data_IF_781498567318
#
_entry.id   IF_781498567318
#
_cell.length_a   1.000
_cell.length_b   1.000
_cell.length_c   1.000
_cell.angle_alpha   90.00
_cell.angle_beta   90.00
_cell.angle_gamma   90.00
#
_symmetry.space_group_name_H-M   'P 1'
#
loop_
_entity.id
_entity.type
_entity.pdbx_description
1 polymer ?
#
# COMPACT_ATOMS: atom_id res chain seq x y z
N UNK A 1 38.35 -16.20 36.10
CA UNK A 1 37.79 -16.31 35.36
C UNK A 1 36.42 -17.08 35.72
N UNK A 2 35.72 -15.97 36.14
CA UNK A 2 34.33 -16.16 36.22
C UNK A 2 33.52 -16.21 34.55
N UNK A 3 32.86 -17.48 35.23
CA UNK A 3 31.84 -17.55 33.75
C UNK A 3 30.44 -16.73 34.01
N UNK A 4 29.85 -16.30 33.54
CA UNK A 4 28.69 -15.96 33.72
C UNK A 4 27.26 -16.37 32.84
N UNK A 5 27.23 -17.32 33.65
CA UNK A 5 25.83 -17.72 32.77
C UNK A 5 24.60 -16.82 32.14
N UNK A 6 24.61 -16.43 31.33
CA UNK A 6 23.24 -15.66 30.58
C UNK A 6 22.32 -16.48 30.46
N UNK A 7 21.64 -16.61 31.69
CA UNK A 7 20.38 -17.28 31.73
C UNK A 7 19.22 -16.32 31.11
N UNK A 8 19.51 -15.91 29.99
CA UNK A 8 17.85 -15.32 28.65
C UNK A 8 17.07 -16.22 28.88
N UNK A 9 16.32 -16.00 30.06
CA UNK A 9 14.89 -16.49 29.83
C UNK A 9 14.05 -15.95 28.25
N UNK A 10 13.95 -16.81 27.88
CA UNK A 10 12.98 -16.66 26.16
C UNK A 10 11.64 -16.63 27.13
N UNK A 11 11.42 -15.00 27.45
CA UNK A 11 9.69 -14.98 27.61
C UNK A 11 9.07 -15.19 26.63
N UNK A 12 7.99 -16.44 26.39
CA UNK A 12 7.27 -16.83 25.27
C UNK A 12 6.54 -15.32 25.48
N UNK A 13 6.77 -14.43 24.66
CA UNK A 13 5.31 -13.40 24.46
C UNK A 13 4.63 -13.60 23.52
N UNK A 14 3.18 -14.28 24.37
CA UNK A 14 1.93 -14.45 23.76
C UNK A 14 1.86 -12.77 22.86
N UNK A 15 1.54 -13.26 21.59
CA UNK A 15 1.29 -12.19 20.87
C UNK A 15 0.47 -11.17 21.92
N UNK A 16 0.16 -9.99 22.36
CA UNK A 16 -0.46 -9.05 22.70
C UNK A 16 -1.77 -8.56 21.27
N UNK A 17 -3.06 -9.54 21.92
CA UNK A 17 -3.84 -8.97 20.95
C UNK A 17 -4.05 -7.66 21.09
N UNK A 18 -3.44 -6.14 20.37
CA UNK A 18 -3.88 -5.35 20.81
C UNK A 18 -4.32 -4.67 19.72
N UNK A 19 -5.15 -3.78 19.70
CA UNK A 19 -5.96 -3.02 18.54
C UNK A 19 -5.46 -2.74 17.15
N UNK A 20 -4.34 -2.15 17.60
CA UNK A 20 -3.72 -1.41 16.09
C UNK A 20 -3.11 -3.21 15.11
N UNK A 21 -2.82 -3.99 15.99
CA UNK A 21 -2.51 -5.44 15.05
C UNK A 21 -3.86 -6.60 15.11
N UNK A 22 -4.73 -6.11 15.80
CA UNK A 22 -6.15 -6.88 14.86
C UNK A 22 -6.29 -6.17 13.39
N UNK A 23 -6.46 -4.28 13.63
CA UNK A 23 -6.73 -3.51 13.01
C UNK A 23 -5.22 -4.09 11.40
N UNK A 24 -4.13 -4.07 11.56
CA UNK A 24 -3.69 -4.67 10.16
C UNK A 24 -4.14 -6.46 9.86
N UNK A 25 -4.36 -6.87 10.69
CA UNK A 25 -5.07 -8.30 10.11
C UNK A 25 -6.36 -8.36 9.60
N UNK A 26 -6.96 -7.18 10.05
CA UNK A 26 -8.28 -7.13 9.14
C UNK A 26 -8.24 -6.36 7.96
N UNK A 27 -7.17 -5.49 7.64
CA UNK A 27 -6.48 -5.02 6.59
C UNK A 27 -6.61 -5.74 5.78
N UNK A 28 -5.11 -7.09 6.11
CA UNK A 28 -4.30 -7.87 5.17
C UNK A 28 -5.72 -9.02 4.47
N UNK A 29 -6.78 -9.21 5.27
CA UNK A 29 -7.83 -10.04 5.04
C UNK A 29 -8.38 -9.39 3.83
N UNK A 30 -8.78 -7.58 3.73
CA UNK A 30 -9.31 -7.24 2.91
C UNK A 30 -9.03 -7.07 1.68
N UNK A 31 -7.28 -7.66 1.44
CA UNK A 31 -6.68 -7.55 0.33
C UNK A 31 -7.20 -8.54 -0.93
N UNK A 32 -7.56 -10.30 -0.54
CA UNK A 32 -8.25 -11.15 -0.73
C UNK A 32 -9.70 -10.99 -1.47
N UNK A 33 -10.39 -10.27 -0.03
CA UNK A 33 -11.82 -9.83 -0.29
C UNK A 33 -12.48 -8.92 -1.82
N UNK A 34 -11.08 -7.98 -1.60
CA UNK A 34 -11.12 -7.03 -2.62
C UNK A 34 -10.98 -7.57 -4.04
N UNK A 35 -10.07 -8.61 -3.85
CA UNK A 35 -10.19 -9.08 -5.63
C UNK A 35 -11.25 -9.62 -5.23
N UNK A 36 -11.28 -10.93 -4.68
CA UNK A 36 -12.21 -11.97 -4.73
C UNK A 36 -13.66 -12.25 -5.37
N UNK A 37 -14.28 -10.29 -4.85
CA UNK A 37 -15.84 -10.16 -5.39
C UNK A 37 -15.90 -9.94 -6.83
N UNK A 38 -14.50 -10.11 -7.59
CA UNK A 38 -14.74 -9.95 -8.85
C UNK A 38 -14.72 -11.37 -9.84
N UNK A 39 -14.36 -12.33 -8.78
CA UNK A 39 -14.56 -13.86 -9.26
C UNK A 39 -15.99 -14.44 -8.76
N UNK A 40 -16.90 -13.04 -7.99
CA UNK A 40 -18.40 -13.78 -8.41
C UNK A 40 -19.25 -13.57 -9.47
N UNK A 41 -19.99 -14.81 -9.44
CA UNK A 41 -20.91 -14.63 -10.68
C UNK A 41 -21.51 -13.17 -10.85
N UNK A 42 -22.07 -13.07 -11.94
CA UNK A 42 -23.06 -11.58 -12.28
C UNK A 42 -23.81 -12.11 -11.97
N UNK A 43 -24.61 -13.31 -11.86
CA UNK A 43 -26.21 -13.58 -11.10
C UNK A 43 -26.45 -13.59 -9.72
N UNK A 44 -25.46 -13.59 -8.89
CA UNK A 44 -25.21 -13.44 -7.61
C UNK A 44 -25.20 -11.71 -7.22
N UNK A 45 -24.06 -10.67 -8.03
CA UNK A 45 -24.14 -9.85 -7.98
C UNK A 45 -23.30 -8.68 -9.17
N UNK A 46 -24.10 -8.17 -9.35
CA UNK A 46 -23.41 -7.12 -10.71
C UNK A 46 -22.69 -6.69 -10.45
N UNK A 47 -21.83 -6.68 -11.86
CA UNK A 47 -20.72 -5.44 -12.23
C UNK A 47 -20.75 -4.07 -11.13
N UNK A 48 -21.89 -3.37 -11.51
CA UNK A 48 -21.99 -2.24 -10.39
C UNK A 48 -21.54 -2.69 -9.32
N UNK A 49 -22.24 -3.45 -8.58
CA UNK A 49 -22.57 -3.47 -7.30
C UNK A 49 -21.11 -4.16 -6.66
N UNK A 50 -20.13 -5.28 -7.47
CA UNK A 50 -19.34 -5.67 -7.55
C UNK A 50 -17.98 -4.33 -7.06
N UNK A 51 -17.94 -3.42 -8.23
CA UNK A 51 -17.32 -2.38 -8.54
C UNK A 51 -17.68 -1.37 -6.83
N UNK A 52 -18.86 -1.05 -6.63
CA UNK A 52 -18.64 0.04 -5.73
C UNK A 52 -18.74 -0.65 -4.56
N UNK A 53 -18.53 -1.96 -4.29
CA UNK A 53 -18.26 -2.58 -3.04
C UNK A 53 -16.57 -2.60 -2.86
N UNK A 54 -16.05 -2.63 -3.98
CA UNK A 54 -14.26 -2.99 -4.14
C UNK A 54 -14.05 -1.29 -3.73
N UNK A 55 -14.42 -0.37 -4.38
CA UNK A 55 -14.35 0.65 -4.09
C UNK A 55 -14.28 0.99 -2.87
N UNK A 56 -15.43 0.65 -1.82
CA UNK A 56 -15.70 1.20 -0.42
C UNK A 56 -14.83 -0.13 0.24
N UNK A 57 -14.16 -0.77 -0.09
CA UNK A 57 -13.44 -2.12 0.75
C UNK A 57 -12.18 -1.37 0.23
N UNK A 58 -11.86 -0.81 -0.27
CA UNK A 58 -10.06 0.11 -0.86
C UNK A 58 -10.25 1.49 -0.04
N UNK A 59 -11.43 1.98 -0.17
CA UNK A 59 -11.54 2.99 0.68
C UNK A 59 -11.40 2.87 2.93
N UNK A 60 -12.08 1.89 2.80
CA UNK A 60 -12.67 1.82 4.16
C UNK A 60 -10.87 1.32 4.85
N UNK A 61 -10.22 0.15 3.56
CA UNK A 61 -8.78 -0.25 4.10
C UNK A 61 -7.95 0.50 4.58
N UNK A 62 -8.18 1.80 3.34
CA UNK A 62 -7.06 3.52 3.47
C UNK A 62 -7.45 3.89 4.60
N UNK A 63 -8.55 4.20 5.48
CA UNK A 63 -8.92 5.11 6.00
C UNK A 63 -8.73 3.63 7.50
N UNK A 64 -8.58 2.70 7.62
CA UNK A 64 -7.99 1.87 8.92
C UNK A 64 -6.71 1.74 8.91
N UNK A 65 -6.13 1.86 7.78
CA UNK A 65 -4.66 2.01 8.08
C UNK A 65 -3.76 3.53 8.21
N UNK A 66 -4.96 4.29 8.16
CA UNK A 66 -4.55 5.90 8.78
C UNK A 66 -4.72 5.74 10.16
N UNK A 67 -5.86 5.14 10.36
CA UNK A 67 -6.36 5.10 12.31
C UNK A 67 -5.20 4.47 12.85
N UNK A 68 -4.90 3.21 12.86
CA UNK A 68 -4.10 2.27 13.46
C UNK A 68 -2.59 2.78 13.74
N UNK A 69 -2.51 3.71 12.47
CA UNK A 69 -0.94 4.08 11.92
C UNK A 69 -1.24 5.51 13.41
N UNK A 70 -1.63 6.16 13.49
CA UNK A 70 -2.38 6.91 14.27
C UNK A 70 -2.54 6.72 15.62
N UNK A 71 -3.07 5.73 16.04
CA UNK A 71 -3.18 5.11 17.55
C UNK A 71 -2.12 4.62 17.91
N UNK A 72 -0.97 3.67 17.09
CA UNK A 72 -0.29 2.84 17.67
C UNK A 72 0.66 3.80 17.76
N UNK A 73 1.23 4.81 17.26
CA UNK A 73 1.74 6.49 17.61
C UNK A 73 1.75 6.65 19.06
N UNK A 74 0.29 7.02 19.31
CA UNK A 74 -0.37 7.80 20.52
C UNK A 74 -0.41 6.75 21.58
N UNK A 75 -0.05 5.56 21.52
CA UNK A 75 -0.54 4.64 22.38
C UNK A 75 0.96 4.41 22.93
N UNK A 76 2.05 4.37 21.85
CA UNK A 76 3.12 3.84 22.18
C UNK A 76 3.06 2.27 21.92
N UNK A 77 2.20 1.49 21.30
CA UNK A 77 2.02 0.54 21.42
C UNK A 77 2.06 -0.36 19.84
N UNK A 78 3.31 0.15 19.24
CA UNK A 78 3.97 -0.29 18.16
C UNK A 78 4.70 -1.26 18.47
N UNK A 79 4.73 -2.84 17.64
CA UNK A 79 5.08 -4.12 17.84
C UNK A 79 5.74 -4.28 16.82
N UNK A 80 6.99 -4.90 16.41
CA UNK A 80 7.87 -5.42 15.64
C UNK A 80 7.68 -6.11 14.48
N UNK A 81 6.18 -6.96 14.33
CA UNK A 81 5.44 -7.57 13.42
C UNK A 81 4.42 -6.65 12.67
N UNK A 82 3.97 -5.64 13.65
CA UNK A 82 2.53 -4.58 13.14
C UNK A 82 4.09 -3.84 12.18
N UNK A 83 4.76 -3.08 12.21
CA UNK A 83 5.90 -2.90 11.55
C UNK A 83 6.64 -2.96 10.54
N UNK A 84 7.01 -4.34 10.54
CA UNK A 84 6.92 -5.05 9.06
C UNK A 84 5.53 -5.63 8.17
N UNK A 85 4.74 -5.76 8.97
CA UNK A 85 3.40 -6.09 8.15
C UNK A 85 2.57 -5.19 7.77
N UNK A 86 2.35 -3.44 8.26
CA UNK A 86 1.81 -2.48 7.43
C UNK A 86 2.85 -2.08 5.83
N UNK A 87 3.95 -1.98 6.22
CA UNK A 87 4.43 -1.37 4.55
C UNK A 87 4.10 -2.36 3.37
N UNK A 88 4.00 -4.11 3.90
CA UNK A 88 3.75 -4.98 2.92
C UNK A 88 2.20 -5.07 2.41
N UNK A 89 1.22 -4.53 3.79
CA UNK A 89 0.16 -4.64 3.47
C UNK A 89 -0.84 -3.46 2.53
N UNK A 90 0.56 -2.62 2.66
CA UNK A 90 -0.07 -0.95 2.01
C UNK A 90 0.04 -1.73 0.36
N UNK A 91 1.42 -2.16 0.27
CA UNK A 91 1.77 -2.46 -1.03
C UNK A 91 1.02 -4.27 -1.88
N UNK A 92 0.46 -4.73 -0.80
CA UNK A 92 -0.70 -5.37 -1.56
C UNK A 92 -1.82 -4.86 -1.68
N UNK A 93 -2.53 -3.91 -1.09
CA UNK A 93 -3.83 -3.56 -1.35
C UNK A 93 -3.56 -2.82 -2.77
N UNK A 94 -2.45 -2.59 -3.11
CA UNK A 94 -2.41 -1.11 -4.35
C UNK A 94 -2.25 -2.19 -5.56
N UNK A 95 -1.61 -3.36 -5.16
CA UNK A 95 -1.14 -4.05 -6.22
C UNK A 95 -2.10 -5.02 -6.55
N UNK A 96 -3.27 -5.73 -5.66
CA UNK A 96 -4.19 -6.14 -5.90
C UNK A 96 -5.16 -5.45 -6.67
N UNK A 97 -5.63 -4.24 -6.07
CA UNK A 97 -6.32 -3.18 -6.76
C UNK A 97 -6.29 -2.77 -8.05
N UNK A 98 -4.83 -2.87 -8.83
CA UNK A 98 -4.75 -2.30 -9.90
C UNK A 98 -4.32 -3.81 -10.82
N UNK A 99 -4.24 -5.23 -10.18
CA UNK A 99 -4.31 -6.39 -11.12
C UNK A 99 -5.80 -6.49 -11.34
N UNK A 100 -6.46 -6.07 -10.53
CA UNK A 100 -7.72 -6.32 -11.17
C UNK A 100 -8.30 -5.07 -11.92
N UNK A 101 -8.17 -3.83 -11.99
CA UNK A 101 -8.10 -2.81 -12.59
C UNK A 101 -7.82 -3.34 -14.07
N UNK A 102 -6.52 -3.68 -14.15
CA UNK A 102 -5.65 -4.58 -15.44
C UNK A 102 -6.75 -5.53 -16.02
N UNK A 103 -7.13 -6.55 -14.64
CA UNK A 103 -7.99 -7.50 -15.71
C UNK A 103 -9.30 -6.69 -16.20
N UNK A 104 -10.00 -5.77 -15.57
CA UNK A 104 -11.17 -5.63 -16.05
C UNK A 104 -10.98 -4.56 -17.17
N UNK A 105 -9.86 -4.31 -17.95
CA UNK A 105 -9.68 -3.57 -18.73
C UNK A 105 -9.67 -1.88 -18.72
N UNK A 106 -9.55 -1.52 -17.25
CA UNK A 106 -9.81 0.27 -16.87
C UNK A 106 -8.43 0.76 -17.00
N UNK A 107 -7.66 0.23 -16.96
CA UNK A 107 -5.98 0.24 -16.63
C UNK A 107 -5.14 -0.70 -17.28
N UNK A 108 -4.65 0.11 -17.74
CA UNK A 108 -3.41 -0.33 -19.19
C UNK A 108 -2.23 -0.79 -18.01
N UNK A 109 -2.03 -2.46 -18.37
CA UNK A 109 -0.96 -3.25 -18.27
C UNK A 109 0.31 -2.54 -17.83
N UNK A 110 0.95 -1.91 -18.74
CA UNK A 110 2.13 -1.21 -18.92
C UNK A 110 1.75 0.21 -17.42
N UNK A 111 0.79 0.81 -16.81
CA UNK A 111 0.73 1.39 -16.12
C UNK A 111 1.04 0.51 -14.84
N UNK A 112 -0.46 -0.43 -14.52
CA UNK A 112 -0.37 -1.48 -13.64
C UNK A 112 1.58 -1.37 -13.08
N UNK A 113 2.21 -2.14 -13.94
CA UNK A 113 3.69 -2.59 -14.01
C UNK A 113 4.32 -0.90 -13.14
N UNK A 114 4.36 -0.51 -13.97
CA UNK A 114 4.84 0.71 -13.74
C UNK A 114 4.99 1.18 -12.27
N UNK A 115 3.48 1.35 -11.67
CA UNK A 115 3.04 1.87 -10.43
C UNK A 115 3.86 0.21 -9.47
N UNK A 116 3.53 -1.11 -9.88
CA UNK A 116 3.58 -1.87 -8.57
C UNK A 116 5.28 -2.38 -9.19
N UNK A 117 5.87 -2.28 -10.07
CA UNK A 117 7.65 -2.91 -10.00
C UNK A 117 8.70 -1.48 -9.08
N UNK A 118 8.05 -0.03 -9.31
CA UNK A 118 8.47 0.88 -8.44
C UNK A 118 8.28 0.96 -7.24
N UNK A 119 7.29 0.65 -6.54
CA UNK A 119 6.65 0.18 -5.24
C UNK A 119 7.99 -0.79 -4.55
N UNK A 120 7.92 -2.23 -5.46
CA UNK A 120 8.61 -2.92 -4.95
C UNK A 120 9.94 -2.23 -5.04
N UNK A 121 10.79 -1.82 -5.90
CA UNK A 121 12.34 -1.30 -6.20
C UNK A 121 12.41 -0.58 -5.02
N UNK A 122 11.84 0.69 -4.89
CA UNK A 122 11.84 1.97 -3.68
C UNK A 122 11.91 1.02 -2.54
N UNK A 123 11.68 0.40 -2.08
CA UNK A 123 11.35 -0.30 -1.11
C UNK A 123 12.36 -1.46 -0.56
N UNK A 124 12.63 -1.83 -1.86
CA UNK A 124 14.30 -2.65 -1.34
C UNK A 124 15.12 -1.78 -1.33
N UNK A 125 14.89 -0.86 -2.35
CA UNK A 125 16.05 -0.17 -2.30
C UNK A 125 16.25 1.17 -0.97
N UNK A 126 15.60 0.87 -0.34
CA UNK A 126 15.15 1.94 1.12
C UNK A 126 15.34 0.71 2.50
N UNK A 127 15.50 -0.24 2.30
CA UNK A 127 15.57 -1.52 3.14
C UNK A 127 17.28 -2.03 3.07
N UNK A 128 18.01 -1.53 1.75
CA UNK A 128 19.09 -1.75 1.73
C UNK A 128 20.35 -0.73 2.10
N UNK A 129 19.16 0.43 1.88
CA UNK A 129 19.89 1.62 2.23
C UNK A 129 20.05 2.00 3.87
N UNK A 130 18.84 1.16 4.44
CA UNK A 130 18.61 1.40 6.16
C UNK A 130 19.65 0.00 6.81
N UNK A 131 20.12 -0.84 5.99
CA UNK A 131 20.90 -1.80 6.20
C UNK A 131 22.43 -1.18 6.05
N UNK A 132 22.93 -0.46 5.77
CA UNK A 132 24.20 0.39 5.16
C UNK A 132 24.32 1.40 6.44
N UNK A 133 23.31 1.76 7.07
CA UNK A 133 23.17 2.98 7.62
C UNK A 133 22.93 4.47 7.35
N UNK A 134 22.43 4.04 6.04
CA UNK A 134 22.24 5.75 5.23
C UNK A 134 20.72 5.72 4.64
N UNK A 135 19.96 5.49 5.83
CA UNK A 135 18.31 5.47 5.61
C UNK A 135 18.17 7.37 5.54
N UNK A 136 19.14 8.52 6.05
CA UNK A 136 18.36 9.35 5.59
C UNK A 136 18.80 9.89 4.14
N UNK A 137 19.57 9.54 3.29
CA UNK A 137 19.55 9.83 1.90
C UNK A 137 18.34 9.43 1.13
N UNK A 138 17.66 8.59 1.73
CA UNK A 138 16.18 7.91 0.72
C UNK A 138 15.50 8.63 1.37
N UNK A 139 15.33 9.42 2.76
CA UNK A 139 13.83 9.96 3.26
C UNK A 139 13.36 10.40 2.14
N UNK A 140 11.27 9.91 2.54
CA UNK A 140 10.17 10.56 2.01
C UNK A 140 10.13 12.36 1.14
N UNK A 141 10.43 12.48 -0.13
CA UNK A 141 9.89 13.35 -0.61
C UNK A 141 8.82 13.86 -0.66
N UNK A 142 8.71 14.99 -0.85
CA UNK A 142 7.73 15.47 -1.22
C UNK A 142 6.90 15.41 -2.39
N UNK A 143 7.24 14.92 -3.41
CA UNK A 143 7.01 14.69 -4.83
C UNK A 143 6.49 12.89 -4.28
N UNK A 144 7.20 12.03 -3.21
CA UNK A 144 6.94 10.92 -2.81
C UNK A 144 5.33 10.65 -1.99
N UNK A 145 5.34 11.78 -1.19
CA UNK A 145 3.21 12.07 -0.61
C UNK A 145 2.69 12.10 -1.65
N UNK A 146 2.78 13.30 -2.92
CA UNK A 146 1.70 13.44 -4.11
C UNK A 146 1.30 12.57 -4.48
N UNK A 147 2.49 11.74 -4.92
CA UNK A 147 1.64 10.82 -5.96
C UNK A 147 1.15 9.26 -5.52
N UNK A 148 1.07 9.33 -3.90
CA UNK A 148 0.86 8.43 -2.88
C UNK A 148 -0.79 9.06 -2.88
N UNK A 149 -0.71 10.18 -2.55
CA UNK A 149 -2.06 10.87 -2.04
C UNK A 149 -3.31 10.67 -4.25
N UNK A 150 -2.75 10.95 -4.77
CA UNK A 150 -2.99 10.84 -6.09
C UNK A 150 -3.66 9.89 -6.77
N UNK A 151 -2.64 8.68 -6.27
CA UNK A 151 -2.95 7.31 -6.41
C UNK A 151 -4.01 6.47 -5.58
N UNK A 152 -4.47 7.17 -4.17
CA UNK A 152 -5.22 6.76 -3.27
C UNK A 152 -6.54 7.30 -3.37
N UNK A 153 -6.53 8.47 -4.26
CA UNK A 153 -7.71 8.75 -5.08
C UNK A 153 -8.27 8.28 -5.98
N UNK A 154 -7.07 8.20 -6.87
CA UNK A 154 -7.22 7.49 -8.66
C UNK A 154 -7.60 5.75 -7.88
N UNK A 155 -7.36 4.92 -7.56
CA UNK A 155 -7.64 3.59 -7.75
C UNK A 155 -8.92 3.27 -7.05
N UNK A 156 -10.23 4.35 -6.34
CA UNK A 156 -11.37 3.96 -5.86
C UNK A 156 -12.27 4.32 -6.36
N UNK A 157 -12.06 5.21 -7.51
CA UNK A 157 -12.63 6.25 -8.51
C UNK A 157 -12.32 5.33 -10.10
N UNK A 158 -11.14 4.60 -10.23
CA UNK A 158 -11.24 3.55 -11.31
C UNK A 158 -11.98 2.24 -10.67
N UNK A 159 -12.00 1.79 -9.60
CA UNK A 159 -12.74 0.48 -8.89
C UNK A 159 -14.09 0.76 -9.50
N UNK A 160 -14.52 2.10 -8.80
CA UNK A 160 -16.33 2.86 -8.77
C UNK A 160 -16.68 2.52 -10.21
N UNK A 161 -15.93 3.33 -11.64
CA UNK A 161 -15.80 3.09 -12.37
C UNK A 161 -17.48 3.45 -13.00
N UNK A 162 -18.24 4.82 -12.49
CA UNK A 162 -19.04 5.32 -13.23
C UNK A 162 -19.27 6.54 -12.92
N UNK A 163 -20.51 7.22 -13.01
CA UNK A 163 -20.42 8.70 -12.90
C UNK A 163 -20.78 8.81 -11.19
N UNK A 164 -20.51 9.67 -10.90
CA UNK A 164 -20.73 9.93 -9.55
C UNK A 164 -21.51 11.57 -9.26
N UNK A 165 -22.80 11.16 -8.79
CA UNK A 165 -23.80 12.76 -9.37
C UNK A 165 -24.15 12.60 -10.40
N UNK A 166 -24.14 12.25 -11.11
CA UNK A 166 -24.22 12.59 -12.66
C UNK A 166 -23.53 13.34 -13.72
N UNK A 167 -22.12 14.26 -12.75
CA UNK A 167 -21.75 15.00 -13.59
C UNK A 167 -19.95 14.43 -13.70
N UNK A 168 -19.55 13.61 -12.46
CA UNK A 168 -18.79 13.63 -12.16
C UNK A 168 -18.04 12.14 -12.95
N UNK A 169 -17.45 12.27 -13.91
CA UNK A 169 -16.70 11.15 -14.82
C UNK A 169 -15.82 10.25 -14.02
N UNK A 170 -16.08 9.49 -13.00
CA UNK A 170 -15.33 9.15 -12.09
C UNK A 170 -13.80 8.01 -12.97
N UNK A 171 -14.09 7.27 -14.20
CA UNK A 171 -13.35 6.60 -15.09
C UNK A 171 -11.98 7.42 -15.39
N UNK A 172 -12.48 8.79 -16.19
CA UNK A 172 -11.56 10.32 -16.86
C UNK A 172 -11.33 10.41 -15.66
N UNK A 173 -11.20 10.80 -14.60
CA UNK A 173 -10.69 11.48 -13.29
C UNK A 173 -9.67 10.43 -12.96
N UNK A 174 -9.89 9.59 -12.50
CA UNK A 174 -9.32 8.33 -11.87
C UNK A 174 -8.16 7.89 -12.61
N UNK A 175 -8.20 8.06 -14.01
CA UNK A 175 -7.03 7.55 -15.34
C UNK A 175 -6.47 8.57 -15.40
N UNK A 176 -6.56 9.83 -15.05
CA UNK A 176 -5.80 11.21 -15.71
C UNK A 176 -5.19 11.02 -13.62
N UNK A 177 -5.41 11.12 -12.82
CA UNK A 177 -4.93 11.07 -11.72
C UNK A 177 -3.82 10.05 -11.39
N UNK A 178 -4.43 8.79 -11.88
CA UNK A 178 -3.19 7.41 -12.33
C UNK A 178 -1.98 7.38 -12.93
N UNK A 179 -2.19 8.28 -14.35
CA UNK A 179 -1.20 8.83 -14.93
C UNK A 179 -0.12 9.98 -14.45
N UNK A 180 -0.59 10.87 -13.97
CA UNK A 180 -0.29 11.79 -12.87
C UNK A 180 0.43 10.88 -11.79
N UNK A 181 -0.07 10.08 -11.18
CA UNK A 181 0.88 9.24 -10.15
C UNK A 181 1.93 8.50 -10.57
N UNK A 182 1.57 7.41 -11.93
CA UNK A 182 2.23 6.83 -12.62
C UNK A 182 4.35 7.90 -12.69
N UNK A 183 3.64 9.11 -13.71
CA UNK A 183 4.69 10.10 -13.71
C UNK A 183 5.77 10.51 -13.17
N UNK A 184 4.45 10.86 -11.72
CA UNK A 184 5.34 11.21 -10.44
C UNK A 184 6.44 9.99 -9.84
N UNK A 185 5.67 9.03 -9.83
CA UNK A 185 6.40 7.42 -9.29
C UNK A 185 7.68 7.59 -10.05
N UNK A 186 7.59 7.85 -11.58
CA UNK A 186 9.20 7.18 -12.02
C UNK A 186 10.03 8.18 -11.55
N UNK A 187 9.98 10.19 -11.34
CA UNK A 187 10.51 11.21 -11.56
C UNK A 187 10.92 10.93 -9.96
N UNK A 188 10.55 10.30 -8.88
CA UNK A 188 10.76 10.41 -7.73
C UNK A 188 11.72 8.67 -7.88
N UNK A 189 11.26 7.49 -8.20
CA UNK A 189 12.32 6.50 -8.70
C UNK A 189 14.00 7.00 -9.10
N UNK A 190 13.78 7.47 -10.23
CA UNK A 190 15.14 8.50 -11.06
C UNK A 190 16.04 8.82 -9.77
N UNK A 191 15.10 10.42 -9.17
CA UNK A 191 15.77 10.92 -8.18
C UNK A 191 16.00 10.25 -7.26
N UNK A 192 15.63 9.08 -6.51
CA UNK A 192 16.11 8.28 -5.38
C UNK A 192 17.47 7.01 -5.88
N UNK A 193 17.76 7.13 -6.96
CA UNK A 193 18.64 6.10 -7.72
C UNK A 193 19.68 7.16 -8.14
N UNK A 194 19.66 8.35 -8.06
CA UNK A 194 20.86 8.95 -8.23
C UNK A 194 21.37 9.50 -7.11
N UNK A 195 20.60 9.45 -6.02
CA UNK A 195 21.08 9.84 -4.72
C UNK A 195 22.03 8.61 -3.93
N UNK A 196 21.07 6.74 -4.55
CA UNK A 196 21.82 6.14 -3.60
C UNK A 196 23.12 5.43 -4.73
N UNK A 197 23.37 5.99 -5.92
CA UNK A 197 23.99 5.62 -6.87
C UNK A 197 25.60 5.44 -6.02
N UNK A 198 25.96 6.99 -5.66
CA UNK A 198 27.30 7.28 -4.96
C UNK A 198 27.61 6.22 -4.28
N UNK A 199 26.73 5.96 -3.25
CA UNK A 199 27.14 5.12 -2.19
C UNK A 199 26.85 3.56 -2.34
N UNK A 200 26.83 3.43 -3.79
CA UNK A 200 27.17 1.49 -4.02
C UNK A 200 28.58 1.33 -4.16
N UNK A 201 29.24 2.18 -4.37
CA UNK A 201 30.88 1.57 -4.42
C UNK A 201 31.28 1.35 -3.58
#
# INVERSE_FOLDING_TARGET
MKVQTISGTCKNQAMPFNLPIFLTWLWVALVPLLVGIFYLPEHWISLYAQSLTAAIIFIVAAITDWIDGYLARKWNQTSAFGAFLDPVADKLIVAGSLLVLVQLGRVSAILGFIIIGREIAISALREWMAKIGESKSVAVSSLGKIKTIAQMIAIPMLLFYNKLFYFIDTAFIGTYLLVIAAILTVVSMLYYLRKALPLMK
#
